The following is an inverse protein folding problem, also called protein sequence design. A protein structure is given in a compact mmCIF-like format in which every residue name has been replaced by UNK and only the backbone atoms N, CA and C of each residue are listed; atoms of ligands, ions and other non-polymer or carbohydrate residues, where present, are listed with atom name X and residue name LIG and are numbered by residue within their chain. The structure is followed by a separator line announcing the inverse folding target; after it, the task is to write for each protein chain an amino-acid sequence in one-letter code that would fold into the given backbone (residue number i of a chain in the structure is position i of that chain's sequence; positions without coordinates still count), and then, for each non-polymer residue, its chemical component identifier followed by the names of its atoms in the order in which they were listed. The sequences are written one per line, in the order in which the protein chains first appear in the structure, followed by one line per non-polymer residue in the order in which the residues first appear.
data_IF_434203157530
#
_entry.id   IF_434203157530
#
_cell.length_a   1.000
_cell.length_b   1.000
_cell.length_c   1.000
_cell.angle_alpha   90.00
_cell.angle_beta   90.00
_cell.angle_gamma   90.00
#
_symmetry.space_group_name_H-M   'P 1'
#
loop_
_entity.id
_entity.type
_entity.pdbx_description
1 polymer ?
#
# COMPACT_ATOMS: atom_id res chain seq x y z
N UNK A 1 -21.58 60.45 -34.49
CA UNK A 1 -20.89 59.36 -34.41
C UNK A 1 -21.14 59.30 -32.61
N UNK A 2 -20.59 57.19 -32.56
CA UNK A 2 -20.78 57.24 -31.11
C UNK A 2 -21.66 56.67 -30.44
N UNK A 3 -23.02 55.63 -30.52
CA UNK A 3 -23.87 54.71 -29.34
C UNK A 3 -23.49 53.68 -30.01
N UNK A 4 -22.52 52.94 -30.05
CA UNK A 4 -22.72 51.55 -30.03
C UNK A 4 -21.30 50.66 -30.09
N UNK A 5 -20.81 50.86 -28.75
CA UNK A 5 -19.82 49.98 -28.67
C UNK A 5 -19.42 49.64 -27.13
N UNK A 6 -19.75 49.78 -25.87
CA UNK A 6 -19.32 49.43 -24.78
C UNK A 6 -20.44 48.02 -24.56
N UNK A 7 -21.67 47.34 -25.39
CA UNK A 7 -22.19 45.68 -24.86
C UNK A 7 -21.36 44.40 -25.30
N UNK A 8 -20.39 44.96 -26.87
CA UNK A 8 -19.51 43.89 -26.86
C UNK A 8 -18.39 43.55 -26.17
N UNK A 9 -17.54 44.30 -25.80
CA UNK A 9 -16.65 43.97 -25.03
C UNK A 9 -16.66 43.69 -23.76
N UNK A 10 -17.79 43.75 -23.10
CA UNK A 10 -18.16 43.06 -21.41
C UNK A 10 -18.45 41.57 -22.07
N UNK A 11 -19.32 41.65 -23.21
CA UNK A 11 -19.89 39.83 -22.94
C UNK A 11 -18.85 39.13 -23.78
N UNK A 12 -17.74 39.45 -24.42
CA UNK A 12 -16.38 39.11 -25.09
C UNK A 12 -15.24 39.03 -23.45
N UNK A 13 -15.08 39.91 -22.89
CA UNK A 13 -14.81 39.46 -21.44
C UNK A 13 -14.93 38.31 -20.47
N UNK A 14 -16.01 38.58 -20.54
CA UNK A 14 -17.08 37.56 -19.82
C UNK A 14 -16.81 36.16 -20.34
N UNK A 15 -17.12 36.22 -22.04
CA UNK A 15 -16.70 34.40 -22.58
C UNK A 15 -15.39 34.24 -22.73
N UNK A 16 -15.06 35.15 -22.28
CA UNK A 16 -13.22 34.90 -22.00
C UNK A 16 -12.90 33.86 -21.00
N UNK A 17 -13.16 35.25 -19.79
CA UNK A 17 -12.96 34.46 -18.53
C UNK A 17 -13.54 33.31 -18.67
N UNK A 18 -14.68 32.94 -18.87
CA UNK A 18 -15.48 31.72 -18.70
C UNK A 18 -15.00 30.59 -19.53
N UNK A 19 -14.58 30.50 -20.25
CA UNK A 19 -13.59 29.69 -21.46
C UNK A 19 -12.44 29.41 -20.56
N UNK A 20 -11.73 29.66 -20.07
CA UNK A 20 -10.67 29.94 -19.35
C UNK A 20 -10.74 29.01 -18.23
N UNK A 21 -11.85 29.65 -17.19
CA UNK A 21 -11.93 29.15 -15.97
C UNK A 21 -12.81 27.74 -16.12
N UNK A 22 -13.28 27.05 -17.14
CA UNK A 22 -13.90 25.90 -17.71
C UNK A 22 -12.73 25.33 -18.15
N UNK A 23 -11.70 25.38 -18.46
CA UNK A 23 -10.28 24.91 -18.93
C UNK A 23 -10.01 24.63 -17.47
N UNK A 24 -9.61 25.51 -16.93
CA UNK A 24 -8.85 25.65 -15.20
C UNK A 24 -9.50 24.46 -14.68
N UNK A 25 -11.17 24.05 -14.60
CA UNK A 25 -11.00 23.08 -14.26
C UNK A 25 -11.31 22.03 -14.67
N UNK A 26 -11.50 21.85 -15.63
CA UNK A 26 -11.22 20.64 -16.51
C UNK A 26 -9.79 20.08 -16.46
N UNK A 27 -9.17 20.92 -16.75
CA UNK A 27 -7.45 20.64 -16.23
C UNK A 27 -7.06 19.80 -14.63
N UNK A 28 -7.73 20.72 -14.01
CA UNK A 28 -7.68 20.39 -12.31
C UNK A 28 -8.11 18.65 -12.31
N UNK A 29 -9.91 19.12 -13.06
CA UNK A 29 -10.10 17.60 -12.51
C UNK A 29 -9.90 16.57 -13.20
N UNK A 30 -9.25 16.80 -14.47
CA UNK A 30 -8.59 15.40 -15.34
C UNK A 30 -7.26 14.99 -14.68
N UNK A 31 -6.32 16.11 -13.71
CA UNK A 31 -5.39 15.29 -13.04
C UNK A 31 -5.52 15.11 -11.62
N UNK A 32 -6.56 15.45 -11.18
CA UNK A 32 -7.23 14.61 -9.64
C UNK A 32 -7.87 13.37 -10.34
N UNK A 33 -8.44 13.11 -11.05
CA UNK A 33 -9.22 11.29 -11.64
C UNK A 33 -8.14 10.47 -11.90
N UNK A 34 -6.92 11.43 -12.97
CA UNK A 34 -5.85 10.76 -12.76
C UNK A 34 -5.06 9.91 -11.10
N UNK A 35 -4.94 11.41 -11.10
CA UNK A 35 -3.90 11.07 -9.40
C UNK A 35 -4.64 9.85 -8.33
N UNK A 36 -6.36 10.08 -8.11
CA UNK A 36 -7.06 9.19 -7.50
C UNK A 36 -7.13 8.09 -8.05
N UNK A 37 -6.64 7.50 -9.41
CA UNK A 37 -6.25 6.22 -10.16
C UNK A 37 -5.29 5.25 -9.30
N UNK A 38 -4.49 6.42 -9.41
CA UNK A 38 -2.79 5.33 -8.66
C UNK A 38 -3.52 4.94 -7.61
N UNK A 39 -2.58 3.88 -7.42
CA UNK A 39 -2.50 3.18 -6.14
C UNK A 39 -1.89 3.73 -5.06
N UNK A 40 -2.76 4.03 -3.49
CA UNK A 40 -2.05 4.30 -2.57
C UNK A 40 -2.79 6.19 -2.72
N UNK A 41 -3.05 6.40 -3.44
CA UNK A 41 -3.56 7.60 -3.82
C UNK A 41 -4.20 8.40 -3.44
N UNK A 42 -5.68 7.35 -2.93
CA UNK A 42 -6.55 7.45 -2.40
C UNK A 42 -6.57 7.74 -0.11
N UNK A 43 -5.47 6.46 -0.08
CA UNK A 43 -5.19 6.86 1.07
C UNK A 43 -3.87 7.93 1.76
N UNK A 44 -3.43 8.06 0.79
CA UNK A 44 -2.35 9.31 1.09
C UNK A 44 -3.13 10.81 1.47
N UNK A 45 -4.34 10.75 0.75
CA UNK A 45 -5.48 11.96 0.91
C UNK A 45 -6.72 11.61 2.33
N UNK A 46 -6.87 10.42 2.58
CA UNK A 46 -7.45 10.10 3.67
C UNK A 46 -6.50 10.34 5.10
N UNK A 47 -5.70 10.10 4.69
CA UNK A 47 -4.25 9.74 5.87
C UNK A 47 -3.62 10.98 6.29
N UNK A 48 -3.55 12.22 5.11
CA UNK A 48 -3.22 13.52 5.37
C UNK A 48 -3.86 14.19 5.67
N UNK A 49 -3.78 14.95 6.86
CA UNK A 49 -4.23 16.34 7.69
C UNK A 49 -4.42 17.45 6.67
N UNK A 50 -2.71 17.49 6.31
CA UNK A 50 -3.04 19.10 5.31
C UNK A 50 -3.99 19.20 4.33
N UNK A 51 -4.25 20.74 4.62
CA UNK A 51 -5.16 21.45 3.22
C UNK A 51 -4.88 20.91 2.15
N UNK A 52 -3.02 20.44 1.71
CA UNK A 52 -2.52 20.68 0.27
C UNK A 52 -3.49 19.67 -0.42
N UNK A 53 -3.71 18.05 -0.20
CA UNK A 53 -4.99 17.39 -1.33
C UNK A 53 -6.40 18.09 -1.26
N UNK A 54 -6.77 18.66 -0.63
CA UNK A 54 -7.86 19.01 -0.37
C UNK A 54 -8.09 20.61 -1.46
N UNK A 55 -7.27 21.46 -1.35
CA UNK A 55 -7.05 22.61 -2.07
C UNK A 55 -6.71 22.22 -3.64
N UNK A 56 -6.05 20.92 -4.07
CA UNK A 56 -5.35 20.05 -5.20
C UNK A 56 -6.94 20.07 -6.19
N UNK A 57 -7.63 19.29 -4.61
CA UNK A 57 -9.41 18.77 -5.54
C UNK A 57 -10.16 20.34 -5.31
N UNK A 58 -10.04 21.18 -4.57
CA UNK A 58 -11.00 22.36 -4.97
C UNK A 58 -10.49 23.55 -5.90
N UNK A 59 -9.05 23.45 -6.56
CA UNK A 59 -8.70 24.82 -6.97
C UNK A 59 -9.40 25.08 -8.38
N UNK A 60 -9.64 24.61 -8.75
CA UNK A 60 -10.01 24.57 -10.02
C UNK A 60 -11.77 25.01 -10.15
N UNK A 61 -12.12 25.11 -8.84
CA UNK A 61 -13.76 25.85 -8.73
C UNK A 61 -12.80 27.44 -8.08
N UNK A 62 -12.21 27.90 -8.18
CA UNK A 62 -11.53 29.26 -7.95
C UNK A 62 -11.93 29.92 -8.70
N UNK A 63 -11.11 29.91 -10.28
CA UNK A 63 -11.38 30.79 -11.16
C UNK A 63 -12.59 30.75 -11.35
N UNK A 64 -13.60 30.41 -11.36
CA UNK A 64 -15.21 29.94 -11.62
C UNK A 64 -15.77 30.97 -10.75
N UNK A 65 -15.16 30.78 -9.14
CA UNK A 65 -16.54 31.43 -8.26
C UNK A 65 -15.73 33.16 -8.32
N UNK A 66 -14.39 33.00 -8.96
CA UNK A 66 -14.83 34.92 -8.81
C UNK A 66 -15.17 35.18 -10.29
N UNK A 67 -15.08 34.47 -11.11
CA UNK A 67 -16.08 34.67 -12.32
C UNK A 67 -17.13 35.41 -11.78
N UNK A 68 -17.66 34.19 -11.20
CA UNK A 68 -19.48 34.24 -11.17
C UNK A 68 -19.77 35.38 -10.26
N UNK A 69 -18.72 35.42 -9.25
CA UNK A 69 -19.09 36.75 -7.89
C UNK A 69 -18.92 38.61 -9.02
N UNK A 70 -18.50 37.82 -10.00
CA UNK A 70 -17.96 39.43 -11.01
C UNK A 70 -19.21 39.73 -11.63
N UNK A 71 -20.66 38.87 -11.73
CA UNK A 71 -21.56 39.58 -12.33
C UNK A 71 -22.53 40.02 -11.89
N UNK A 72 -22.65 40.03 -10.42
CA UNK A 72 -23.53 40.71 -9.70
C UNK A 72 -22.84 42.68 -9.67
N UNK A 73 -22.04 42.32 -9.31
CA UNK A 73 -20.74 43.63 -9.85
C UNK A 73 -21.04 44.54 -10.81
N UNK A 74 -21.08 43.93 -12.24
CA UNK A 74 -21.33 44.35 -13.34
C UNK A 74 -22.44 45.56 -13.37
N UNK A 75 -23.69 45.56 -12.38
CA UNK A 75 -24.64 46.47 -12.57
C UNK A 75 -24.30 47.67 -11.42
N UNK A 76 -22.99 47.59 -11.13
CA UNK A 76 -22.60 48.67 -10.23
C UNK A 76 -22.21 49.75 -11.03
N UNK A 77 -22.18 51.77 -10.97
CA UNK A 77 -21.86 52.36 -11.40
C UNK A 77 -20.28 52.69 -11.86
N UNK A 78 -19.42 51.96 -11.22
CA UNK A 78 -17.96 51.25 -11.41
C UNK A 78 -17.88 50.10 -11.59
N UNK A 79 -17.37 49.89 -12.66
CA UNK A 79 -17.50 48.37 -13.58
C UNK A 79 -15.94 48.31 -12.67
N UNK A 80 -14.68 48.76 -12.49
CA UNK A 80 -13.69 48.80 -11.97
C UNK A 80 -13.33 47.05 -10.91
N UNK A 81 -14.45 46.76 -10.25
CA UNK A 81 -14.49 45.69 -8.95
C UNK A 81 -14.21 44.48 -9.93
N UNK A 82 -15.60 44.53 -10.50
CA UNK A 82 -16.06 43.50 -11.48
C UNK A 82 -14.80 42.85 -12.71
N UNK A 83 -14.28 44.06 -13.02
CA UNK A 83 -12.99 43.95 -14.04
C UNK A 83 -12.15 43.53 -13.33
N UNK A 84 -11.49 43.72 -11.98
CA UNK A 84 -10.85 43.44 -11.02
C UNK A 84 -10.89 41.67 -10.88
N UNK A 85 -12.00 41.51 -10.67
CA UNK A 85 -12.61 40.11 -10.07
C UNK A 85 -12.24 39.10 -11.48
N UNK A 86 -12.74 39.38 -12.41
CA UNK A 86 -12.55 38.89 -14.03
C UNK A 86 -11.16 38.48 -14.10
N UNK A 87 -10.11 40.02 -13.89
CA UNK A 87 -8.52 39.65 -14.14
C UNK A 87 -8.24 38.68 -13.44
N UNK A 88 -8.15 38.43 -12.22
CA UNK A 88 -8.13 37.67 -11.31
C UNK A 88 -8.92 36.11 -11.33
N UNK A 89 -10.11 35.86 -12.07
CA UNK A 89 -10.31 34.55 -12.64
C UNK A 89 -9.23 34.26 -13.72
N UNK A 90 -8.86 35.44 -14.40
CA UNK A 90 -8.04 34.91 -15.70
C UNK A 90 -6.64 34.42 -15.29
N UNK A 91 -6.11 35.58 -14.33
CA UNK A 91 -4.64 34.56 -13.83
C UNK A 91 -4.76 33.20 -13.30
N UNK A 92 -6.14 33.41 -12.28
CA UNK A 92 -6.19 32.13 -11.33
C UNK A 92 -5.96 30.85 -12.57
N UNK A 93 -7.39 31.12 -13.54
CA UNK A 93 -7.31 29.98 -14.74
C UNK A 93 -6.02 29.37 -14.98
N UNK A 94 -4.90 30.26 -15.26
CA UNK A 94 -3.73 30.34 -16.35
C UNK A 94 -3.01 29.19 -14.60
N UNK A 95 -2.87 29.60 -13.63
CA UNK A 95 -1.80 28.95 -12.60
C UNK A 95 -2.52 27.74 -12.17
N UNK A 96 -3.75 27.45 -12.03
CA UNK A 96 -4.70 26.68 -11.75
C UNK A 96 -4.09 25.25 -12.88
N UNK A 97 -4.23 26.03 -14.04
CA UNK A 97 -4.06 24.76 -15.22
C UNK A 97 -2.51 24.55 -15.11
N UNK A 98 -1.65 25.55 -14.99
CA UNK A 98 -0.23 25.21 -15.20
C UNK A 98 0.25 24.00 -14.16
N UNK A 99 -0.53 24.33 -13.31
CA UNK A 99 -0.10 24.17 -11.81
C UNK A 99 -0.99 22.16 -11.81
N UNK A 100 -2.18 22.20 -12.64
CA UNK A 100 -2.55 20.74 -12.69
C UNK A 100 -1.82 19.96 -13.84
N UNK A 101 -1.04 20.60 -15.14
CA UNK A 101 -0.41 20.38 -15.99
C UNK A 101 1.28 20.08 -15.58
N UNK A 102 1.70 20.54 -14.54
CA UNK A 102 2.64 20.35 -13.62
C UNK A 102 2.53 19.02 -13.18
N UNK A 103 1.84 18.96 -12.05
CA UNK A 103 1.50 17.94 -11.33
C UNK A 103 1.14 16.08 -11.73
N UNK A 104 0.43 16.36 -13.09
CA UNK A 104 0.48 15.47 -14.19
C UNK A 104 1.36 14.97 -14.97
N UNK A 105 1.81 15.80 -14.96
CA UNK A 105 3.24 15.62 -15.74
C UNK A 105 4.20 14.68 -15.13
N UNK A 106 3.98 15.52 -13.94
CA UNK A 106 5.36 14.54 -12.82
C UNK A 106 4.85 13.51 -12.37
N UNK A 107 3.71 13.06 -11.98
CA UNK A 107 3.09 11.76 -11.91
C UNK A 107 3.09 11.26 -13.10
N UNK A 108 2.70 11.06 -14.37
CA UNK A 108 3.29 10.32 -15.78
C UNK A 108 4.84 9.79 -15.65
N UNK A 109 5.50 11.06 -16.01
CA UNK A 109 6.66 10.85 -16.57
C UNK A 109 8.07 10.80 -15.24
N UNK A 110 8.36 10.97 -14.68
CA UNK A 110 8.77 11.10 -12.96
C UNK A 110 9.31 9.32 -13.10
N UNK A 111 8.07 8.79 -12.60
CA UNK A 111 8.12 7.20 -12.31
C UNK A 111 8.45 6.78 -13.97
N UNK A 112 8.49 7.40 -14.99
CA UNK A 112 8.82 6.21 -15.89
C UNK A 112 10.08 6.11 -16.51
N UNK A 113 10.08 7.41 -16.65
CA UNK A 113 11.77 7.81 -16.93
C UNK A 113 12.56 7.31 -16.56
N UNK A 114 12.91 6.87 -15.15
CA UNK A 114 13.31 6.31 -14.09
C UNK A 114 13.77 5.15 -14.81
N UNK A 115 15.12 5.04 -14.91
CA UNK A 115 15.78 3.71 -15.11
C UNK A 115 16.34 2.89 -13.97
N UNK A 116 16.02 2.12 -13.52
CA UNK A 116 16.00 1.03 -12.35
C UNK A 116 17.68 0.30 -13.10
N UNK A 117 18.90 0.03 -12.19
CA UNK A 117 19.32 -0.68 -12.08
C UNK A 117 19.04 -1.89 -12.69
N UNK A 118 20.07 -2.74 -13.62
CA UNK A 118 19.81 -4.14 -13.81
C UNK A 118 19.99 -5.27 -12.66
N UNK A 119 19.85 -5.64 -11.72
CA UNK A 119 20.67 -5.95 -10.44
C UNK A 119 19.75 -7.47 -10.49
N UNK A 120 20.82 -8.65 -10.33
CA UNK A 120 20.10 -9.98 -10.29
C UNK A 120 19.49 -10.22 -9.30
N UNK A 121 18.21 -10.12 -8.89
CA UNK A 121 17.05 -10.59 -7.99
C UNK A 121 16.59 -11.80 -8.43
N UNK A 122 16.29 -12.46 -7.28
CA UNK A 122 15.83 -14.13 -7.54
C UNK A 122 13.87 -13.81 -7.24
N UNK A 123 13.33 -13.11 -7.97
CA UNK A 123 12.44 -12.72 -8.01
C UNK A 123 11.37 -14.48 -8.53
N UNK A 124 10.36 -14.44 -7.37
CA UNK A 124 9.38 -15.65 -7.66
C UNK A 124 8.16 -15.19 -8.09
N UNK A 125 8.07 -15.98 -9.63
CA UNK A 125 6.82 -15.13 -10.74
C UNK A 125 5.36 -16.00 -9.50
N UNK A 126 4.31 -15.71 -9.21
CA UNK A 126 3.38 -15.95 -8.04
C UNK A 126 2.70 -17.25 -9.55
N UNK A 127 2.51 -16.87 -10.42
CA UNK A 127 1.68 -17.81 -11.14
C UNK A 127 2.72 -19.65 -11.24
N UNK A 128 3.66 -19.38 -10.87
CA UNK A 128 4.34 -20.96 -11.26
C UNK A 128 4.11 -21.29 -9.76
N UNK A 129 3.62 -22.64 -10.15
CA UNK A 129 3.17 -23.61 -8.86
C UNK A 129 4.89 -23.94 -8.34
N UNK A 130 5.55 -23.44 -7.22
CA UNK A 130 6.88 -23.69 -6.67
C UNK A 130 6.31 -24.98 -5.88
N UNK A 131 7.44 -25.79 -6.67
CA UNK A 131 7.73 -27.19 -6.17
C UNK A 131 8.49 -27.43 -5.15
N UNK A 132 8.14 -28.04 -3.67
CA UNK A 132 8.74 -27.54 -2.72
C UNK A 132 10.23 -27.85 -2.74
N UNK A 133 11.33 -27.59 -2.55
CA UNK A 133 12.49 -27.84 -2.33
C UNK A 133 12.91 -28.29 -0.91
N UNK A 134 11.87 -29.55 -1.30
CA UNK A 134 11.93 -30.76 0.07
C UNK A 134 13.65 -31.34 -0.20
N UNK A 135 14.24 -30.88 0.75
CA UNK A 135 15.86 -30.85 1.29
C UNK A 135 16.26 -30.20 2.26
N UNK A 136 15.30 -30.16 3.37
CA UNK A 136 15.93 -29.71 4.45
C UNK A 136 16.64 -30.96 5.42
N UNK A 137 17.89 -31.09 5.55
CA UNK A 137 18.34 -32.14 6.57
C UNK A 137 18.03 -32.89 7.72
N UNK A 138 16.73 -32.16 8.00
CA UNK A 138 15.51 -32.79 9.39
C UNK A 138 14.21 -33.49 9.00
N UNK A 139 13.89 -33.66 7.65
CA UNK A 139 12.51 -34.71 7.30
C UNK A 139 11.43 -34.18 7.58
N UNK A 140 11.44 -32.79 7.92
CA UNK A 140 10.23 -32.14 8.95
C UNK A 140 9.34 -31.28 8.42
N UNK A 141 10.39 -30.28 7.42
CA UNK A 141 9.83 -29.19 7.03
C UNK A 141 9.48 -28.82 5.84
N UNK A 142 7.93 -28.99 5.11
CA UNK A 142 7.50 -29.01 4.16
C UNK A 142 7.59 -27.24 3.74
N UNK A 143 7.98 -26.30 4.22
CA UNK A 143 7.98 -25.02 3.35
C UNK A 143 8.61 -23.63 4.01
N UNK A 144 9.49 -23.01 4.28
CA UNK A 144 10.29 -22.36 4.79
C UNK A 144 9.51 -20.97 4.52
N UNK A 145 9.40 -19.62 5.02
CA UNK A 145 9.00 -18.80 4.46
C UNK A 145 10.19 -17.71 5.76
N UNK A 146 10.52 -16.46 4.83
CA UNK A 146 10.73 -15.56 5.98
C UNK A 146 9.85 -13.96 5.22
N UNK A 147 9.53 -13.69 6.36
CA UNK A 147 9.01 -12.08 6.36
C UNK A 147 9.76 -10.88 7.12
N UNK A 148 9.32 -10.07 6.06
CA UNK A 148 9.62 -8.47 6.84
C UNK A 148 9.77 -7.41 6.00
N UNK A 149 9.24 -6.43 6.67
CA UNK A 149 8.93 -4.99 6.06
C UNK A 149 9.41 -3.77 6.68
N UNK A 150 9.13 -2.55 5.95
CA UNK A 150 9.57 -1.63 6.62
C UNK A 150 10.62 -1.00 6.56
N UNK A 151 11.40 -1.66 5.44
CA UNK A 151 13.12 -1.38 5.15
C UNK A 151 13.40 0.25 4.66
N UNK A 152 12.33 1.38 4.13
CA UNK A 152 12.36 2.39 3.95
C UNK A 152 13.66 2.56 3.19
N UNK A 153 14.41 2.21 2.28
CA UNK A 153 15.35 2.57 1.61
C UNK A 153 15.35 4.44 1.46
N UNK A 154 15.99 5.29 1.56
CA UNK A 154 16.11 6.64 1.06
C UNK A 154 15.92 7.50 1.90
N UNK A 155 15.86 7.14 3.29
CA UNK A 155 15.45 7.96 4.16
C UNK A 155 16.70 8.20 5.36
N UNK A 156 16.80 9.20 6.15
CA UNK A 156 18.26 8.60 7.31
C UNK A 156 17.58 8.45 8.54
N UNK A 157 16.28 8.32 8.53
CA UNK A 157 15.30 7.28 9.44
C UNK A 157 15.84 6.17 9.44
N UNK A 158 16.70 5.65 8.49
CA UNK A 158 16.86 3.92 9.18
C UNK A 158 17.96 3.78 9.68
N UNK A 159 17.97 2.58 9.74
CA UNK A 159 19.77 2.10 10.48
C UNK A 159 19.69 0.78 8.95
N UNK A 160 20.72 1.27 8.18
CA UNK A 160 21.74 0.04 7.30
C UNK A 160 22.31 -0.93 7.99
N UNK A 161 22.82 -0.74 9.05
CA UNK A 161 22.97 -1.91 9.31
C UNK A 161 22.54 -3.23 9.75
N UNK A 162 21.24 -2.62 10.42
CA UNK A 162 20.11 -3.47 11.23
C UNK A 162 19.53 -3.97 9.79
N UNK A 163 19.25 -3.22 8.77
CA UNK A 163 18.66 -3.74 7.83
C UNK A 163 19.91 -4.89 7.17
N UNK A 164 21.01 -4.64 6.72
CA UNK A 164 21.63 -5.89 5.95
C UNK A 164 22.27 -6.81 7.18
N UNK A 165 21.76 -6.61 8.37
CA UNK A 165 22.11 -7.62 9.38
C UNK A 165 20.52 -8.53 9.10
N UNK A 166 19.34 -7.96 9.28
CA UNK A 166 18.30 -8.81 9.15
C UNK A 166 18.37 -9.70 7.54
N UNK A 167 18.82 -9.10 6.28
CA UNK A 167 18.94 -9.62 5.09
C UNK A 167 19.52 -10.73 5.50
N UNK A 168 20.98 -10.64 5.74
CA UNK A 168 22.07 -11.92 6.32
C UNK A 168 20.78 -12.59 7.13
N UNK A 169 20.11 -12.38 8.64
CA UNK A 169 19.90 -13.56 9.01
C UNK A 169 18.72 -14.03 7.96
N UNK A 170 17.74 -13.83 6.92
CA UNK A 170 17.11 -14.14 6.37
C UNK A 170 17.58 -14.88 5.50
N UNK A 171 18.93 -14.37 5.13
CA UNK A 171 19.54 -15.78 3.92
C UNK A 171 19.91 -16.77 4.77
N UNK A 172 20.55 -16.56 5.75
CA UNK A 172 21.16 -17.80 6.86
C UNK A 172 19.72 -19.06 6.82
N UNK A 173 18.64 -18.50 7.12
CA UNK A 173 17.43 -19.27 7.69
C UNK A 173 17.32 -20.17 5.83
N UNK A 174 17.80 -19.79 4.59
CA UNK A 174 17.60 -19.91 3.40
C UNK A 174 16.36 -20.49 2.62
N UNK A 175 15.32 -19.58 2.99
CA UNK A 175 13.17 -19.60 2.92
C UNK A 175 13.54 -20.25 1.07
N UNK A 176 12.29 -20.91 1.08
CA UNK A 176 11.58 -20.98 0.26
C UNK A 176 11.20 -19.88 -0.46
N UNK A 177 10.89 -18.90 0.30
CA UNK A 177 9.80 -17.58 0.09
C UNK A 177 10.59 -16.75 0.96
N UNK A 178 11.03 -15.24 0.30
CA UNK A 178 11.02 -14.35 1.15
C UNK A 178 9.60 -13.19 0.73
N UNK A 179 9.10 -13.35 1.77
CA UNK A 179 8.19 -11.74 1.50
C UNK A 179 8.37 -10.36 2.20
N UNK A 180 8.65 -9.62 1.56
CA UNK A 180 8.91 -7.78 1.69
C UNK A 180 7.62 -7.34 1.74
N UNK A 181 7.13 -7.01 2.91
CA UNK A 181 4.96 -6.49 2.91
C UNK A 181 5.46 -5.42 2.62
N UNK A 182 6.47 -4.51 1.71
CA UNK A 182 6.17 -3.15 1.46
C UNK A 182 7.10 -2.34 2.24
N UNK A 183 6.53 -0.85 1.95
CA UNK A 183 7.92 0.20 2.21
C UNK A 183 9.24 -0.08 2.21
N UNK A 184 9.08 -0.43 0.88
CA UNK A 184 10.76 -0.89 0.79
C UNK A 184 11.30 0.52 0.37
N UNK A 185 11.03 1.58 -0.26
CA UNK A 185 11.18 2.93 -0.32
C UNK A 185 10.65 3.59 0.47
N UNK A 186 10.98 4.95 1.10
CA UNK A 186 10.34 6.01 1.73
C UNK A 186 9.45 6.56 0.84
N UNK A 187 9.83 6.93 -0.51
CA UNK A 187 9.58 7.55 -2.09
C UNK A 187 9.45 6.69 -2.99
N UNK A 188 7.98 5.92 -3.46
CA UNK A 188 7.70 5.08 -4.90
C UNK A 188 8.46 5.70 -5.83
N UNK A 189 8.26 7.01 -5.70
CA UNK A 189 8.25 7.84 -7.25
C UNK A 189 10.00 8.18 -7.35
N UNK A 190 10.86 7.48 -6.42
CA UNK A 190 12.10 8.12 -6.71
C UNK A 190 13.28 6.67 -6.84
N UNK A 191 13.76 7.19 -7.94
CA UNK A 191 14.68 6.20 -8.97
C UNK A 191 15.84 6.10 -7.83
N UNK A 192 16.59 6.92 -7.07
CA UNK A 192 17.85 6.44 -6.40
C UNK A 192 16.71 5.89 -5.39
N UNK A 193 16.15 5.55 -4.68
CA UNK A 193 15.67 5.42 -3.67
C UNK A 193 15.72 3.58 -3.96
N UNK A 194 14.70 3.55 -5.04
CA UNK A 194 14.92 2.23 -5.94
C UNK A 194 15.87 1.63 -5.81
N UNK A 195 17.02 2.25 -6.64
CA UNK A 195 18.13 1.55 -6.58
C UNK A 195 19.07 1.27 -5.90
N UNK A 196 19.11 2.08 -4.44
CA UNK A 196 19.80 1.82 -3.74
C UNK A 196 19.19 0.40 -2.46
N UNK A 197 17.74 0.29 -2.76
CA UNK A 197 17.47 -1.17 -2.24
C UNK A 197 17.16 -1.99 -3.14
N UNK A 198 17.53 -1.98 -4.22
CA UNK A 198 17.63 -3.09 -5.32
C UNK A 198 19.19 -3.44 -5.18
N UNK A 199 20.36 -2.46 -4.92
CA UNK A 199 21.88 -2.82 -5.19
C UNK A 199 21.42 -3.67 -3.32
N UNK A 200 21.28 -3.40 -2.20
CA UNK A 200 21.24 -3.96 -1.16
C UNK A 200 20.94 -5.22 -1.18
N UNK A 201 19.96 -5.75 -1.80
CA UNK A 201 18.97 -6.68 -1.97
C UNK A 201 19.80 -8.00 -2.83
N UNK A 202 20.18 -6.97 -4.15
CA UNK A 202 21.08 -8.01 -4.56
C UNK A 202 22.65 -8.60 -4.26
N UNK A 203 23.28 -7.58 -3.43
CA UNK A 203 24.57 -7.88 -3.02
C UNK A 203 24.72 -8.71 -1.81
N UNK A 204 22.99 -8.29 -0.70
CA UNK A 204 23.64 -8.92 0.56
C UNK A 204 22.63 -10.82 0.77
N UNK A 205 21.51 -10.51 -0.32
CA UNK A 205 20.73 -11.91 -0.57
C UNK A 205 20.37 -12.09 -1.81
N UNK A 206 21.18 -12.25 -2.60
CA UNK A 206 21.30 -12.80 -4.23
C UNK A 206 20.47 -13.78 -4.98
N UNK A 207 20.15 -14.85 -3.49
CA UNK A 207 19.87 -16.03 -3.93
C UNK A 207 18.46 -16.31 -3.33
N UNK A 208 18.11 -15.38 -2.21
CA UNK A 208 17.07 -15.39 -1.42
C UNK A 208 15.59 -15.58 -2.26
N UNK A 209 14.85 -16.13 -2.57
CA UNK A 209 13.60 -16.07 -3.40
C UNK A 209 12.80 -15.16 -2.57
N UNK A 210 12.46 -14.18 -3.56
CA UNK A 210 11.46 -12.85 -3.39
C UNK A 210 10.44 -12.93 -3.75
N UNK A 211 9.43 -12.42 -3.32
CA UNK A 211 8.12 -11.77 -3.12
C UNK A 211 7.44 -10.68 -3.04
N UNK A 212 7.87 -9.32 -2.97
CA UNK A 212 7.57 -8.22 -2.52
C UNK A 212 5.88 -7.70 -2.78
N UNK A 213 5.34 -7.28 -1.38
CA UNK A 213 4.14 -6.63 -1.87
C UNK A 213 4.42 -5.14 -1.75
N UNK A 214 3.20 -4.07 -2.21
CA UNK A 214 3.42 -2.99 -1.68
C UNK A 214 2.99 -2.29 -0.79
N UNK A 215 3.81 -1.63 -0.06
CA UNK A 215 3.27 -0.78 0.87
C UNK A 215 2.73 0.77 0.72
N UNK A 216 2.29 2.10 1.20
CA UNK A 216 1.68 3.02 1.25
C UNK A 216 3.06 4.13 0.34
N UNK A 217 4.56 3.83 1.45
CA UNK A 217 5.39 4.69 0.87
C UNK A 217 5.93 4.18 -0.53
N UNK A 218 5.70 3.32 -1.27
CA UNK A 218 5.97 2.33 -2.28
C UNK A 218 4.97 3.12 -3.52
N UNK A 219 4.04 3.18 -2.90
CA UNK A 219 3.09 3.57 -3.88
C UNK A 219 2.57 5.19 -4.24
N UNK A 220 3.66 5.96 -3.03
CA UNK A 220 3.33 7.48 -3.12
C UNK A 220 4.00 7.79 -4.51
N UNK A 221 3.03 8.82 -5.07
CA UNK A 221 3.46 10.17 -6.51
C UNK A 221 3.43 9.26 -7.40
N UNK A 222 2.89 8.29 -7.83
CA UNK A 222 2.95 7.14 -8.71
C UNK A 222 3.87 6.50 -8.66
N UNK A 223 4.53 5.92 -7.33
CA UNK A 223 5.88 4.85 -7.47
C UNK A 223 4.97 3.47 -7.68
N UNK A 224 3.76 3.15 -7.87
CA UNK A 224 3.36 1.82 -8.52
C UNK A 224 4.33 1.78 -10.08
N UNK A 225 4.43 2.41 -10.97
CA UNK A 225 4.98 2.38 -11.66
C UNK A 225 6.92 1.81 -11.87
N UNK A 226 7.45 2.19 -10.58
CA UNK A 226 8.68 1.68 -10.29
C UNK A 226 8.82 0.40 -9.88
N UNK A 227 7.54 0.45 -8.33
CA UNK A 227 7.71 -0.80 -7.90
C UNK A 227 7.26 -2.06 -9.31
N UNK A 228 6.24 -1.73 -10.08
CA UNK A 228 5.94 -3.07 -10.93
C UNK A 228 7.39 -3.13 -12.02
N UNK A 229 8.26 -2.11 -12.23
CA UNK A 229 9.67 -2.69 -13.05
C UNK A 229 10.82 -2.74 -12.02
N UNK A 230 10.61 -3.30 -10.79
CA UNK A 230 11.69 -3.65 -9.65
C UNK A 230 10.94 -5.05 -9.73
N UNK A 231 9.53 -5.19 -9.48
CA UNK A 231 8.98 -6.77 -8.57
C UNK A 231 8.24 -7.18 -9.67
N UNK A 232 7.85 -7.06 -10.39
CA UNK A 232 7.08 -7.75 -12.02
C UNK A 232 7.20 -7.41 -12.80
N UNK A 233 8.37 -8.06 -13.71
CA UNK A 233 9.07 -8.69 -14.85
C UNK A 233 7.51 -8.30 -15.79
N UNK A 234 7.91 -8.14 -16.93
CA UNK A 234 7.09 -8.78 -17.82
C UNK A 234 5.81 -9.73 -17.97
N UNK A 235 7.50 -10.90 -18.23
CA UNK A 235 7.13 -12.17 -17.97
C UNK A 235 6.04 -12.73 -17.30
N UNK A 236 6.09 -12.33 -15.73
CA UNK A 236 5.44 -12.76 -14.68
C UNK A 236 3.70 -12.49 -15.03
N UNK A 237 3.19 -13.34 -14.51
CA UNK A 237 1.47 -13.17 -14.36
C UNK A 237 0.84 -13.42 -12.83
N UNK A 238 0.14 -13.44 -12.77
CA UNK A 238 -0.83 -13.77 -11.10
C UNK A 238 -1.96 -14.27 -11.77
N UNK A 239 -3.07 -14.94 -10.72
CA UNK A 239 -4.56 -15.74 -10.42
C UNK A 239 -5.45 -14.72 -10.72
N UNK A 240 -4.80 -13.23 -10.12
CA UNK A 240 -5.93 -12.49 -10.38
C UNK A 240 -6.15 -11.46 -11.40
N UNK A 241 -5.11 -11.60 -12.12
CA UNK A 241 -4.24 -10.22 -13.33
C UNK A 241 -3.76 -9.23 -12.54
N UNK A 242 -3.38 -8.77 -11.81
CA UNK A 242 -3.10 -8.14 -11.19
C UNK A 242 -1.70 -8.08 -10.09
N UNK A 243 -0.57 -7.20 -10.43
CA UNK A 243 0.89 -7.15 -10.09
C UNK A 243 0.34 -6.67 -8.41
N UNK A 244 -0.68 -6.46 -8.10
CA UNK A 244 -0.42 -5.96 -6.32
C UNK A 244 -1.08 -7.25 -5.24
N UNK A 245 -1.71 -8.33 -5.94
CA UNK A 245 -2.66 -9.39 -5.16
C UNK A 245 -2.59 -10.53 -6.06
N UNK A 246 -2.45 -11.47 -5.22
CA UNK A 246 -2.56 -12.67 -5.72
C UNK A 246 -2.34 -13.82 -4.71
N UNK A 247 -2.57 -15.21 -5.30
CA UNK A 247 -2.46 -16.32 -4.30
C UNK A 247 -1.25 -17.23 -5.10
N UNK A 248 -0.72 -18.09 -4.11
CA UNK A 248 0.27 -19.18 -4.38
C UNK A 248 -0.29 -20.52 -3.65
N UNK A 249 -0.39 -21.22 -4.35
CA UNK A 249 -0.37 -22.50 -4.09
C UNK A 249 0.90 -23.30 -3.75
N UNK A 250 1.76 -23.53 -2.99
CA UNK A 250 3.09 -24.11 -3.13
C UNK A 250 2.99 -25.92 -2.57
N UNK A 251 1.87 -26.28 -2.53
CA UNK A 251 1.57 -28.18 -2.18
C UNK A 251 1.92 -27.99 -1.04
N UNK A 252 2.38 -27.08 0.34
CA UNK A 252 2.51 -27.28 1.61
C UNK A 252 1.28 -26.04 2.40
N UNK A 253 1.21 -24.74 1.49
CA UNK A 253 0.00 -23.94 2.59
C UNK A 253 -0.14 -22.99 0.87
N UNK A 254 -1.25 -22.37 1.08
CA UNK A 254 -2.24 -21.58 0.20
C UNK A 254 -1.33 -20.42 0.59
N UNK A 255 -0.78 -19.75 0.06
CA UNK A 255 -0.51 -18.42 0.32
C UNK A 255 -1.13 -17.12 -0.17
N UNK A 256 -1.42 -15.53 0.48
CA UNK A 256 -2.58 -14.58 -0.16
C UNK A 256 -1.88 -13.70 -0.18
N UNK A 257 -1.39 -12.87 -0.65
CA UNK A 257 -1.00 -11.47 -0.41
C UNK A 257 -2.20 -10.25 -1.46
N UNK A 258 -2.26 -9.19 -0.26
CA UNK A 258 -3.71 -8.37 -0.72
C UNK A 258 -2.81 -7.05 -0.65
N UNK A 259 -3.22 -6.06 -1.51
CA UNK A 259 -2.84 -4.65 -2.00
C UNK A 259 -4.16 -4.28 -0.97
N UNK A 260 -3.31 -3.81 0.04
CA UNK A 260 -3.80 -3.02 1.26
C UNK A 260 -2.45 -2.14 1.53
N UNK A 261 -2.54 -0.80 1.10
CA UNK A 261 -1.10 0.16 0.90
C UNK A 261 -1.33 0.79 2.26
N UNK A 262 -2.23 1.56 2.25
CA UNK A 262 -2.98 1.97 3.66
C UNK A 262 -4.04 1.60 4.25
N UNK A 263 -4.62 0.35 4.12
CA UNK A 263 -5.88 -0.13 4.22
C UNK A 263 -6.75 -0.36 3.07
N UNK A 264 -7.93 -0.36 3.25
CA UNK A 264 -9.19 -0.84 2.38
C UNK A 264 -9.38 0.42 1.43
N UNK A 265 -8.48 1.30 0.89
CA UNK A 265 -8.74 2.48 -0.39
C UNK A 265 -8.23 1.56 -1.55
N UNK A 266 -7.90 0.38 -1.48
CA UNK A 266 -7.47 -0.26 -2.69
C UNK A 266 -8.43 -1.65 -2.95
N UNK A 267 -8.84 -2.12 -1.91
CA UNK A 267 -9.78 -3.18 -2.06
C UNK A 267 -11.23 -2.74 -2.55
N UNK A 268 -11.04 -2.34 -3.69
CA UNK A 268 -12.22 -2.40 -4.56
C UNK A 268 -13.04 -4.07 -4.60
N UNK A 269 -14.32 -4.11 -5.74
CA UNK A 269 -15.45 -5.01 -5.13
C UNK A 269 -14.48 -6.24 -6.47
N UNK A 270 -13.37 -5.96 -7.55
CA UNK A 270 -12.43 -6.76 -7.83
C UNK A 270 -11.50 -7.62 -6.94
N UNK A 271 -10.74 -7.01 -6.43
CA UNK A 271 -10.17 -7.94 -5.57
C UNK A 271 -11.38 -8.42 -4.52
N UNK A 272 -12.16 -8.04 -3.60
CA UNK A 272 -13.10 -8.94 -2.52
C UNK A 272 -13.45 -10.06 -3.28
N UNK A 273 -13.89 -9.75 -4.68
CA UNK A 273 -14.07 -11.04 -4.95
C UNK A 273 -13.80 -11.82 -5.67
N UNK A 274 -12.40 -11.78 -6.01
CA UNK A 274 -11.28 -12.50 -6.15
C UNK A 274 -10.83 -13.00 -4.67
N UNK A 275 -10.80 -12.33 -3.66
CA UNK A 275 -9.89 -12.90 -1.90
C UNK A 275 -11.30 -13.70 -2.05
N UNK A 276 -12.77 -13.65 -1.60
CA UNK A 276 -13.52 -14.56 -1.49
C UNK A 276 -13.40 -16.20 -2.47
N UNK A 277 -13.44 -16.14 -3.66
CA UNK A 277 -13.13 -17.41 -4.46
C UNK A 277 -11.93 -17.95 -3.78
N UNK A 278 -10.56 -17.37 -3.93
CA UNK A 278 -9.43 -17.74 -3.19
C UNK A 278 -9.75 -18.28 -2.09
N UNK A 279 -9.89 -18.21 -0.71
CA UNK A 279 -10.25 -18.20 0.34
C UNK A 279 -11.41 -19.53 0.51
N UNK A 280 -12.72 -19.54 -0.55
CA UNK A 280 -13.19 -20.65 -0.81
C UNK A 280 -13.00 -21.81 -1.03
N UNK A 281 -11.63 -22.31 -2.08
CA UNK A 281 -11.31 -22.81 -3.16
C UNK A 281 -9.90 -23.33 -1.99
N UNK A 282 -9.67 -22.88 -1.25
CA UNK A 282 -8.44 -23.35 -0.56
C UNK A 282 -8.73 -24.78 -0.10
N UNK A 283 -7.71 -25.43 -0.25
CA UNK A 283 -7.53 -26.70 0.26
C UNK A 283 -7.92 -26.82 1.95
N UNK A 284 -8.95 -27.29 2.74
CA UNK A 284 -8.88 -27.41 4.09
C UNK A 284 -7.94 -28.37 4.96
N UNK A 285 -7.15 -28.79 4.13
CA UNK A 285 -5.86 -29.90 4.56
C UNK A 285 -4.41 -28.57 4.85
N UNK A 286 -4.35 -27.87 4.27
CA UNK A 286 -3.20 -26.86 4.45
C UNK A 286 -3.48 -25.07 5.06
N UNK A 287 -2.25 -25.17 5.73
CA UNK A 287 -2.44 -23.59 6.37
C UNK A 287 -2.84 -23.03 5.45
N UNK A 288 -3.30 -21.86 5.80
CA UNK A 288 -4.17 -20.41 4.62
C UNK A 288 -3.51 -19.81 5.07
N UNK A 289 -2.53 -18.71 4.33
CA UNK A 289 -1.56 -17.46 5.29
C UNK A 289 -1.94 -16.33 4.17
N UNK A 290 -1.95 -15.80 4.81
CA UNK A 290 -2.48 -14.05 4.19
C UNK A 290 -1.63 -12.89 4.66
N UNK A 291 -0.89 -12.69 3.34
CA UNK A 291 0.18 -11.44 3.77
C UNK A 291 -0.40 -9.55 3.15
N UNK A 292 -0.22 -8.96 3.61
CA UNK A 292 -0.81 -7.54 3.54
C UNK A 292 0.74 -6.68 4.09
N UNK A 293 0.24 -5.45 3.56
CA UNK A 293 1.34 -3.75 4.43
C UNK A 293 0.43 -3.69 5.17
N UNK A 294 -0.76 -2.90 5.19
CA UNK A 294 -1.43 -2.58 6.49
C UNK A 294 -2.18 -3.81 7.29
N UNK A 295 -2.06 -3.31 8.88
CA UNK A 295 -2.42 -4.03 9.54
C UNK A 295 -4.02 -4.02 9.72
N UNK A 296 -4.20 -5.36 10.96
CA UNK A 296 -5.26 -5.51 10.88
C UNK A 296 -5.50 -5.25 12.86
N UNK A 297 -5.32 -6.58 13.39
CA UNK A 297 -5.08 -5.91 14.83
C UNK A 297 -3.99 -5.59 15.56
N UNK A 298 -3.20 -4.58 15.80
CA UNK A 298 -2.18 -3.91 16.82
C UNK A 298 -2.68 -3.10 17.54
N UNK A 299 -1.41 -3.33 18.30
CA UNK A 299 -0.87 -2.64 19.54
C UNK A 299 -0.94 -0.94 18.91
N UNK A 300 -0.54 0.27 19.62
CA UNK A 300 0.05 1.12 19.12
C UNK A 300 -0.72 2.74 19.68
N UNK A 301 -0.43 3.75 19.09
CA UNK A 301 -0.95 5.26 19.52
C UNK A 301 -2.07 6.06 18.85
N UNK A 302 -2.84 7.11 19.44
CA UNK A 302 -3.45 7.80 18.85
C UNK A 302 -2.35 8.80 18.01
N UNK A 303 -2.54 9.04 17.05
CA UNK A 303 -0.94 9.63 16.00
C UNK A 303 -1.67 11.17 15.94
N UNK A 304 -0.59 12.05 16.60
CA UNK A 304 -0.88 13.28 16.73
C UNK A 304 -1.14 14.13 15.79
N UNK A 305 -0.04 13.89 14.95
CA UNK A 305 -0.21 14.57 13.33
C UNK A 305 -1.34 14.14 12.89
N UNK A 306 -1.92 12.65 13.09
CA UNK A 306 -2.99 11.76 12.34
C UNK A 306 -3.99 12.09 12.70
N UNK A 307 -4.22 12.22 14.26
CA UNK A 307 -5.60 12.32 14.77
C UNK A 307 -6.71 11.35 14.19
N UNK A 308 -5.61 10.13 14.31
CA UNK A 308 -6.24 8.94 14.15
C UNK A 308 -5.74 7.61 14.99
N UNK A 309 -6.75 6.79 14.99
CA UNK A 309 -5.67 5.43 15.95
C UNK A 309 -4.83 4.73 15.01
N UNK A 310 -3.76 4.69 15.75
CA UNK A 310 -2.60 3.78 14.66
C UNK A 310 -2.76 2.76 15.07
N UNK A 311 -3.43 2.24 15.65
CA UNK A 311 -3.82 0.57 15.95
C UNK A 311 -5.52 0.04 15.92
N UNK A 312 -5.36 -1.31 15.81
CA UNK A 312 -6.83 -2.49 15.56
C UNK A 312 -7.49 -1.49 14.32
N UNK A 313 -6.81 -1.73 13.17
CA UNK A 313 -7.24 -0.76 11.98
C UNK A 313 -9.13 -0.73 11.33
N UNK A 314 -9.94 0.06 11.93
CA UNK A 314 -10.86 0.70 11.90
C UNK A 314 -11.52 0.24 11.03
N UNK A 315 -11.13 0.08 9.64
CA UNK A 315 -11.55 -0.22 8.36
C UNK A 315 -11.25 -1.90 8.02
N UNK A 316 -10.38 -2.28 8.20
CA UNK A 316 -9.89 -3.52 7.78
C UNK A 316 -10.25 -4.46 8.30
N UNK A 317 -10.46 -4.08 9.75
CA UNK A 317 -10.94 -5.36 11.04
C UNK A 317 -11.88 -5.59 10.52
N UNK A 318 -13.53 -4.60 10.25
CA UNK A 318 -14.74 -4.79 9.88
C UNK A 318 -15.33 -5.37 8.43
N UNK A 319 -13.70 -4.96 7.64
CA UNK A 319 -13.88 -5.54 6.14
C UNK A 319 -13.92 -6.84 6.01
N UNK A 320 -12.34 -7.41 6.97
CA UNK A 320 -11.73 -8.77 5.87
C UNK A 320 -11.53 -9.68 6.99
N UNK A 321 -11.78 -9.30 8.16
CA UNK A 321 -12.06 -10.40 9.90
C UNK A 321 -12.79 -11.58 9.79
N UNK A 322 -14.09 -10.88 8.90
CA UNK A 322 -14.98 -12.04 9.16
C UNK A 322 -15.03 -12.81 7.93
N UNK A 323 -14.22 -12.50 6.70
CA UNK A 323 -13.78 -13.37 5.66
C UNK A 323 -12.41 -14.11 6.32
N UNK A 324 -11.80 -13.92 6.58
CA UNK A 324 -10.84 -14.78 7.49
C UNK A 324 -11.31 -16.12 8.57
N UNK A 325 -11.85 -15.60 9.35
CA UNK A 325 -13.18 -16.35 10.44
C UNK A 325 -13.93 -17.57 9.82
N UNK A 326 -14.54 -16.79 8.98
CA UNK A 326 -15.54 -17.53 7.81
C UNK A 326 -14.36 -19.12 6.71
N UNK A 327 -13.78 -18.41 6.46
CA UNK A 327 -12.87 -19.60 5.94
C UNK A 327 -11.72 -19.94 6.50
N UNK A 328 -11.24 -19.52 7.74
CA UNK A 328 -10.57 -20.27 8.56
C UNK A 328 -9.21 -20.23 8.34
N UNK A 329 -8.74 -18.55 7.86
CA UNK A 329 -7.46 -18.25 7.82
C UNK A 329 -6.49 -18.84 8.82
N UNK A 330 -5.25 -19.54 9.25
CA UNK A 330 -4.96 -19.64 9.71
C UNK A 330 -4.27 -18.79 10.85
N UNK A 331 -2.99 -17.70 9.48
CA UNK A 331 -1.88 -16.47 9.68
C UNK A 331 -2.77 -15.44 8.92
N UNK A 332 -2.31 -14.48 9.66
CA UNK A 332 -2.30 -12.89 8.97
C UNK A 332 -0.71 -12.30 8.99
N UNK A 333 -0.19 -11.93 8.28
CA UNK A 333 1.40 -11.13 8.55
C UNK A 333 1.08 -9.92 7.85
N UNK A 334 1.25 -8.69 8.72
CA UNK A 334 1.22 -7.38 8.54
C UNK A 334 2.63 -6.52 8.34
N UNK A 335 2.73 -5.12 8.07
CA UNK A 335 3.85 -4.30 8.29
C UNK A 335 3.26 -3.18 8.88
N UNK A 336 3.67 -2.09 8.02
CA UNK A 336 3.03 -1.07 8.12
C UNK A 336 3.75 -0.16 9.95
N UNK A 337 3.30 -1.10 11.30
CA UNK A 337 3.69 -0.82 12.09
C UNK A 337 4.95 -0.92 12.83
N UNK A 338 5.66 -0.43 12.91
CA UNK A 338 7.58 -0.24 12.88
C UNK A 338 8.00 -0.70 13.92
N UNK A 339 7.50 -2.31 14.54
CA UNK A 339 7.21 -2.97 15.25
C UNK A 339 7.36 -4.71 15.37
N UNK A 340 7.79 -5.44 15.77
CA UNK A 340 7.24 -6.55 15.92
C UNK A 340 6.06 -6.98 17.48
N UNK A 341 5.11 -7.65 16.80
CA UNK A 341 4.04 -8.05 17.65
C UNK A 341 3.09 -9.75 17.34
N UNK A 342 2.85 -10.47 17.95
CA UNK A 342 2.00 -11.55 18.14
C UNK A 342 0.45 -11.40 18.60
N UNK A 343 -0.63 -11.90 17.85
CA UNK A 343 -1.88 -11.59 18.64
C UNK A 343 -2.74 -12.62 18.05
N UNK A 344 -3.76 -12.82 18.69
CA UNK A 344 -4.70 -13.89 18.20
C UNK A 344 -5.95 -13.18 18.72
N UNK A 345 -6.75 -13.15 17.36
CA UNK A 345 -8.33 -13.21 17.76
C UNK A 345 -9.17 -14.38 17.06
N UNK A 346 -10.33 -14.91 17.73
CA UNK A 346 -11.11 -15.60 17.23
C UNK A 346 -10.35 -16.69 16.08
N UNK A 347 -9.57 -17.22 16.90
CA UNK A 347 -8.94 -18.60 16.12
C UNK A 347 -7.73 -18.42 14.91
N UNK A 348 -7.59 -17.16 14.48
CA UNK A 348 -7.01 -16.31 13.99
C UNK A 348 -6.15 -16.02 14.22
N UNK A 349 -4.80 -16.34 14.04
CA UNK A 349 -3.29 -15.56 14.25
C UNK A 349 -2.89 -14.61 13.58
N UNK A 350 -2.33 -13.34 13.99
CA UNK A 350 -1.75 -12.23 13.41
C UNK A 350 -0.33 -11.90 13.78
N UNK A 351 0.35 -11.55 12.88
CA UNK A 351 1.74 -11.09 13.15
C UNK A 351 2.27 -9.57 12.53
N UNK A 352 2.60 -8.33 13.35
CA UNK A 352 3.32 -7.46 12.93
C UNK A 352 4.20 -7.36 12.46
N UNK A 353 5.11 -6.98 11.33
CA UNK A 353 6.47 -7.49 11.26
C UNK A 353 7.17 -6.25 10.76
N UNK A 354 6.97 -4.94 11.05
CA UNK A 354 7.31 -3.70 10.42
C UNK A 354 8.82 -3.45 10.62
N UNK A 355 9.70 -3.94 11.49
CA UNK A 355 10.97 -3.92 12.27
C UNK A 355 12.38 -4.11 11.11
N UNK A 356 12.03 -3.75 9.88
CA UNK A 356 13.36 -4.26 9.15
C UNK A 356 14.21 -2.89 8.92
N UNK A 357 14.36 -2.02 9.95
CA UNK A 357 15.39 -1.32 10.06
C UNK A 357 14.63 0.66 9.71
N UNK A 358 13.63 0.81 9.40
CA UNK A 358 13.07 1.87 9.74
C UNK A 358 13.06 2.35 11.19
N UNK A 359 13.16 3.79 11.53
CA UNK A 359 12.90 4.34 12.67
C UNK A 359 11.54 3.69 13.20
N UNK A 360 11.34 2.89 14.89
CA UNK A 360 10.43 2.59 15.59
C UNK A 360 9.53 3.08 15.69
N UNK A 361 8.25 2.68 15.73
CA UNK A 361 7.25 3.43 16.62
C UNK A 361 7.10 3.76 18.14
N UNK A 362 6.66 4.46 18.18
CA UNK A 362 6.60 4.64 19.75
C UNK A 362 6.20 3.93 20.96
N UNK A 363 6.56 3.57 22.22
CA UNK A 363 5.80 2.35 22.85
C UNK A 363 4.41 2.73 22.72
N UNK A 364 3.74 1.77 22.41
CA UNK A 364 2.24 1.80 22.28
C UNK A 364 1.28 2.44 23.43
N UNK A 365 0.43 3.00 23.41
CA UNK A 365 -0.31 3.91 24.74
C UNK A 365 -1.83 2.89 24.72
N UNK A 366 -2.03 2.41 23.49
CA UNK A 366 -3.45 1.12 23.72
C UNK A 366 -2.44 0.04 23.14
N UNK A 367 -3.09 -0.91 23.71
CA UNK A 367 -2.33 -2.85 23.70
C UNK A 367 -3.64 -3.55 23.50
N UNK A 368 -3.86 -4.25 22.29
CA UNK A 368 -4.83 -4.55 21.63
C UNK A 368 -5.02 -5.62 22.40
N UNK A 369 -6.29 -6.08 22.62
CA UNK A 369 -6.89 -7.23 23.50
C UNK A 369 -6.79 -8.31 22.76
N UNK A 370 -6.06 -8.55 21.35
CA UNK A 370 -5.65 -9.82 20.68
C UNK A 370 -4.36 -10.32 21.31
N UNK A 371 -3.39 -8.78 21.39
CA UNK A 371 -1.77 -9.07 21.86
C UNK A 371 -1.89 -9.57 23.03
N UNK A 372 -0.44 -10.98 22.51
CA UNK A 372 0.02 -11.98 23.00
C UNK A 372 1.82 -11.53 23.07
N UNK A 373 2.55 -10.94 22.77
CA UNK A 373 3.75 -10.78 22.85
C UNK A 373 3.88 -9.42 21.82
N UNK A 374 5.09 -8.56 22.37
CA UNK A 374 4.89 -7.46 21.46
C UNK A 374 6.97 -7.15 21.45
N UNK A 375 7.59 -6.54 20.93
CA UNK A 375 8.56 -5.98 20.79
C UNK A 375 9.15 -4.67 19.99
N UNK A 376 8.81 -3.63 20.59
CA UNK A 376 8.53 -2.15 20.32
C UNK A 376 10.25 -2.22 20.26
N UNK A 377 11.18 -1.28 19.31
CA UNK A 377 12.28 -0.87 19.77
C UNK A 377 13.28 -1.58 18.95
N UNK A 378 13.01 -2.91 18.73
CA UNK A 378 13.82 -3.95 18.12
C UNK A 378 13.72 -4.29 16.76
N UNK A 379 14.99 -3.98 16.04
CA UNK A 379 14.55 -4.36 14.84
C UNK A 379 14.84 -5.94 14.85
N UNK A 380 14.37 -6.34 13.46
CA UNK A 380 14.02 -7.96 13.36
C UNK A 380 12.91 -8.19 12.11
N UNK A 381 13.20 -9.97 11.94
CA UNK A 381 12.10 -10.35 11.07
C UNK A 381 11.33 -11.46 11.57
N UNK A 382 10.95 -11.88 10.62
CA UNK A 382 9.64 -13.31 11.22
C UNK A 382 10.14 -14.55 10.09
N UNK A 383 10.40 -15.95 10.96
CA UNK A 383 10.60 -16.73 10.01
C UNK A 383 9.08 -18.06 10.46
N UNK A 384 8.67 -18.53 9.57
CA UNK A 384 7.89 -19.18 9.18
C UNK A 384 7.89 -20.63 8.73
N UNK A 385 7.84 -21.33 9.42
CA UNK A 385 8.28 -22.87 9.31
C UNK A 385 7.09 -23.86 9.02
N UNK A 386 6.59 -23.96 8.13
CA UNK A 386 5.34 -25.06 7.75
C UNK A 386 5.66 -26.55 7.86
N UNK A 387 5.19 -27.32 8.62
CA UNK A 387 5.41 -28.94 8.87
C UNK A 387 4.11 -29.38 8.14
N UNK A 388 4.31 -30.64 8.48
CA UNK A 388 3.00 -31.66 8.14
C UNK A 388 1.39 -31.35 9.25
N UNK A 389 1.87 -30.40 10.14
CA UNK A 389 0.80 -31.07 11.65
C UNK A 389 0.96 -29.73 12.28
N UNK A 390 1.77 -28.39 11.90
CA UNK A 390 1.79 -27.11 12.07
C UNK A 390 2.71 -25.94 11.81
N UNK A 391 2.13 -24.87 12.00
CA UNK A 391 3.30 -23.70 11.45
C UNK A 391 3.61 -23.19 12.71
N UNK A 392 5.22 -22.86 12.51
CA UNK A 392 5.99 -22.75 13.51
C UNK A 392 6.21 -21.13 13.16
N UNK A 393 6.32 -19.76 14.03
CA UNK A 393 6.32 -18.39 14.52
C UNK A 393 7.79 -18.53 14.83
N UNK A 394 8.57 -17.73 14.10
CA UNK A 394 10.22 -17.36 14.57
C UNK A 394 10.27 -15.69 14.26
N UNK A 395 10.13 -14.73 15.58
CA UNK A 395 10.51 -13.61 15.43
C UNK A 395 11.81 -13.48 16.43
N UNK A 396 12.84 -13.01 15.04
CA UNK A 396 13.86 -12.96 14.98
C UNK A 396 14.81 -11.74 15.07
N UNK A 397 15.63 -11.02 16.17
CA UNK A 397 15.96 -9.96 15.83
C UNK A 397 17.16 -9.78 14.81
N UNK A 398 17.25 -8.31 14.35
CA UNK A 398 18.56 -8.11 13.05
C UNK A 398 19.84 -9.07 13.66
N UNK A 399 20.34 -9.70 14.77
CA UNK A 399 21.14 -10.76 14.48
C UNK A 399 20.94 -12.11 14.38
N UNK A 400 19.83 -12.25 14.30
CA UNK A 400 19.32 -13.81 14.16
C UNK A 400 18.89 -14.42 15.27
N UNK A 401 18.82 -13.89 16.42
CA UNK A 401 18.43 -14.33 17.83
C UNK A 401 16.93 -14.38 18.09
N UNK A 402 16.49 -15.56 18.29
CA UNK A 402 14.85 -15.70 18.56
C UNK A 402 14.51 -14.98 19.71
N UNK A 403 13.66 -13.79 19.48
CA UNK A 403 13.14 -12.95 20.47
C UNK A 403 11.87 -14.10 21.21
N UNK A 404 10.97 -14.23 20.03
CA UNK A 404 9.90 -15.03 20.43
C UNK A 404 9.28 -16.05 19.38
N UNK A 405 9.21 -17.47 19.95
CA UNK A 405 8.67 -18.55 19.14
C UNK A 405 7.22 -19.18 19.41
N UNK A 406 6.35 -19.26 18.57
CA UNK A 406 4.70 -19.77 18.95
C UNK A 406 4.65 -21.25 17.61
N UNK A 407 3.75 -21.98 18.35
CA UNK A 407 3.37 -23.03 16.89
C UNK A 407 2.19 -23.54 17.68
N UNK A 408 1.08 -23.57 16.44
CA UNK A 408 0.03 -23.91 16.12
C UNK A 408 -0.25 -24.80 15.43
N UNK A 409 -1.26 -25.76 15.62
CA UNK A 409 -2.31 -26.52 14.64
C UNK A 409 -2.95 -26.20 13.60
N UNK A 410 -2.86 -26.30 12.57
CA UNK A 410 -3.65 -25.78 11.49
C UNK A 410 -4.40 -27.57 10.98
N UNK A 411 -6.05 -27.26 11.71
CA UNK A 411 -6.71 -28.27 11.78
C UNK A 411 -7.02 -28.32 10.37
N UNK A 412 -7.46 -29.80 10.05
CA UNK A 412 -7.91 -29.81 8.63
C UNK A 412 -9.70 -30.08 8.52
N UNK A 413 -10.16 -30.54 9.82
CA UNK A 413 -11.29 -30.65 9.84
C UNK A 413 -12.60 -29.63 10.34
N UNK A 414 -12.19 -28.07 9.90
CA UNK A 414 -13.41 -26.77 10.31
C UNK A 414 -13.64 -26.27 9.11
N UNK A 415 -13.08 -26.51 8.61
CA UNK A 415 -13.71 -25.97 7.27
C UNK A 415 -14.94 -26.48 6.22
N UNK A 416 -15.32 -27.69 6.42
CA UNK A 416 -16.74 -28.06 6.28
C UNK A 416 -18.15 -27.26 6.93
N UNK A 417 -18.02 -25.73 6.57
CA UNK A 417 -19.46 -25.34 6.62
C UNK A 417 -20.42 -25.74 5.31
N UNK A 418 -21.39 -26.61 6.09
CA UNK A 418 -22.40 -27.08 5.35
C UNK A 418 -23.57 -25.75 4.69
N UNK A 419 -23.09 -25.51 3.72
CA UNK A 419 -24.03 -25.27 2.42
C UNK A 419 -25.53 -25.77 2.43
N UNK A 420 -25.93 -25.91 3.62
CA UNK A 420 -27.20 -26.39 3.62
C UNK A 420 -28.12 -25.11 3.77
N UNK A 421 -28.65 -23.93 2.58
CA UNK A 421 -29.26 -23.28 2.71
C UNK A 421 -29.98 -22.63 1.13
N UNK A 422 -30.00 -23.64 0.38
CA UNK A 422 -30.69 -23.54 -0.59
C UNK A 422 -32.14 -22.89 -0.23
N UNK A 423 -32.87 -21.65 -0.30
CA UNK A 423 -33.90 -21.72 -0.70
C UNK A 423 -34.76 -22.38 -1.92
N UNK A 424 -35.21 -23.42 -2.15
CA UNK A 424 -36.09 -24.12 -3.12
C UNK A 424 -37.39 -23.01 -2.80
N UNK A 425 -38.18 -22.83 -3.86
CA UNK A 425 -39.55 -21.79 -4.39
C UNK A 425 -38.76 -19.96 -4.49
#
# INVERSE_FOLDING_TARGET
MAVFRNGNGIAWARRRALIWALFALAFCAAMNIYHYSLQGAWGLYLWDKTWLFRILILMGLLPLGLLILSFPLEKLKTKALAKLLRGFSLVASFLVSLTSLGILAFLIVTPRMGSLRQVQLNLIDPSIKLESSAGAEDGKTLLRLSVGSDAHWGTDKTDPNARSNILASIAEHRPDIFFLLGDTVETGSSVSQWNAALADLSAIAPRVPLRPLMGNHDALFGGQYLYKKAFFPREFSSDSGSPYYYSMDTGAATLVALNLPWGTENFGRKQKTWLESVLSAADPLKPLIVFSHSFFYASGYDDPKLDKPWYDHYKNIPALTPLFERYGVDLVVSGHNHYMEYLEKNGVRYAVVGAMGSKSDPEPEYISPASKWIAVATFGHLNIDITSNDVMLEFKDQLGKTLREERFPYTPSLRSGNDETSPQT
#
